data_IF_734574554703
#
_entry.id   IF_734574554703
#
_cell.length_a   1.000
_cell.length_b   1.000
_cell.length_c   1.000
_cell.angle_alpha   90.00
_cell.angle_beta   90.00
_cell.angle_gamma   90.00
#
_symmetry.space_group_name_H-M   'P 1'
#
loop_
_entity.id
_entity.type
_entity.pdbx_description
1 polymer ?
#
# COMPACT_ATOMS: atom_id res chain seq x y z
N UNK A 1 -29.56 1.19 -14.00
CA UNK A 1 -28.89 1.23 -13.09
C UNK A 1 -28.20 2.49 -12.83
N UNK A 2 -28.33 3.10 -11.53
CA UNK A 2 -27.51 3.88 -10.47
C UNK A 2 -26.44 4.22 -11.26
N UNK A 3 -25.75 5.70 -11.12
CA UNK A 3 -24.11 5.97 -11.84
C UNK A 3 -23.25 4.83 -10.92
N UNK A 4 -23.40 5.05 -9.39
CA UNK A 4 -22.91 4.46 -8.22
C UNK A 4 -22.77 3.28 -8.76
N UNK A 5 -23.30 2.52 -9.37
CA UNK A 5 -23.30 0.98 -9.50
C UNK A 5 -22.13 0.75 -10.82
N UNK A 6 -21.78 1.53 -11.18
CA UNK A 6 -20.91 1.08 -12.83
C UNK A 6 -19.86 0.60 -12.51
N UNK A 7 -19.18 -0.50 -13.18
CA UNK A 7 -18.33 -1.41 -12.95
C UNK A 7 -16.74 -0.95 -14.10
N UNK A 8 -15.90 -0.83 -14.08
CA UNK A 8 -14.90 -0.71 -15.13
C UNK A 8 -14.01 -2.08 -14.54
N UNK A 9 -13.40 -2.23 -15.94
CA UNK A 9 -12.05 -3.56 -16.50
C UNK A 9 -11.55 -2.43 -16.60
N UNK A 10 -10.11 -2.73 -15.56
CA UNK A 10 -9.17 -2.07 -16.25
C UNK A 10 -8.11 -3.19 -16.58
N UNK A 11 -7.55 -3.07 -17.67
CA UNK A 11 -6.18 -4.25 -18.11
C UNK A 11 -5.33 -3.49 -18.76
N UNK A 12 -3.99 -3.43 -18.77
CA UNK A 12 -2.93 -3.53 -17.25
C UNK A 12 -3.71 -2.73 -16.34
N UNK A 13 -2.98 -2.93 -14.90
CA UNK A 13 -3.28 -2.39 -13.67
C UNK A 13 -3.10 -1.08 -13.26
N UNK A 14 -4.28 -0.27 -14.23
CA UNK A 14 -4.07 0.83 -13.73
C UNK A 14 -5.09 1.37 -12.95
N UNK A 15 -5.22 1.22 -11.74
CA UNK A 15 -6.13 1.50 -10.73
C UNK A 15 -6.28 2.45 -10.17
N UNK A 16 -5.32 3.35 -10.14
CA UNK A 16 -4.84 4.61 -9.30
C UNK A 16 -4.24 5.70 -9.71
N UNK A 17 -4.25 6.96 -9.77
CA UNK A 17 -3.65 8.00 -9.98
C UNK A 17 -2.22 8.04 -9.69
N UNK A 18 -0.97 9.42 -9.87
CA UNK A 18 -0.33 9.15 -9.58
C UNK A 18 -0.07 9.70 -8.33
N UNK A 19 -1.04 10.46 -7.40
CA UNK A 19 -0.77 10.81 -6.60
C UNK A 19 -1.14 10.18 -5.29
N UNK A 20 -1.99 9.26 -5.72
CA UNK A 20 -2.84 8.11 -5.21
C UNK A 20 -1.76 7.30 -4.78
N UNK A 21 -1.03 7.01 -5.77
CA UNK A 21 0.17 5.82 -5.64
C UNK A 21 1.54 5.89 -4.95
N UNK A 22 1.50 7.75 -5.09
CA UNK A 22 2.68 8.10 -4.30
C UNK A 22 1.99 7.96 -3.12
N UNK A 23 1.55 8.22 -2.51
CA UNK A 23 1.05 8.24 -1.27
C UNK A 23 0.78 6.96 -0.73
N UNK A 24 0.21 5.64 -1.36
CA UNK A 24 0.64 4.33 -1.02
C UNK A 24 2.18 4.36 -0.54
N UNK A 25 2.90 4.53 -1.72
CA UNK A 25 4.53 4.76 -1.55
C UNK A 25 5.12 5.10 0.10
N UNK A 26 4.41 6.59 0.29
CA UNK A 26 5.02 6.80 1.42
C UNK A 26 4.11 5.82 2.78
N UNK A 27 3.52 4.90 2.73
CA UNK A 27 3.19 4.54 3.53
C UNK A 27 3.88 3.09 3.89
N UNK A 28 3.87 2.39 2.33
CA UNK A 28 4.94 1.22 2.29
C UNK A 28 6.52 1.55 3.12
N UNK A 29 7.02 2.95 2.80
CA UNK A 29 7.94 3.36 3.04
C UNK A 29 8.01 3.25 4.73
N UNK A 30 7.49 3.54 5.42
CA UNK A 30 7.29 3.77 6.71
C UNK A 30 7.17 2.61 6.98
N UNK A 31 6.00 1.87 6.92
CA UNK A 31 6.48 0.29 7.21
C UNK A 31 7.45 -0.50 7.37
N UNK A 32 8.57 -0.37 5.87
CA UNK A 32 9.78 -0.75 5.36
C UNK A 32 10.51 -0.12 6.55
N UNK A 33 10.58 1.39 7.04
CA UNK A 33 11.66 2.09 7.79
C UNK A 33 11.42 0.66 8.79
N UNK A 34 10.19 0.73 9.79
CA UNK A 34 10.15 -0.10 10.97
C UNK A 34 10.42 -1.21 10.87
N UNK A 35 10.06 -1.93 9.84
CA UNK A 35 10.50 -3.15 9.51
C UNK A 35 12.05 -3.77 9.66
N UNK A 36 12.97 -2.23 9.33
CA UNK A 36 14.79 -2.56 9.56
C UNK A 36 14.91 -2.50 10.84
N UNK A 37 13.93 -1.31 11.11
CA UNK A 37 14.27 -1.41 12.56
C UNK A 37 13.90 -2.57 13.64
N UNK A 38 13.01 -3.21 13.29
CA UNK A 38 12.97 -4.09 14.02
C UNK A 38 13.87 -5.25 13.98
N UNK A 39 14.23 -5.53 12.35
CA UNK A 39 15.54 -6.52 12.33
C UNK A 39 16.80 -5.89 13.18
N UNK A 40 16.86 -4.88 13.13
CA UNK A 40 18.75 -3.65 13.93
C UNK A 40 17.85 -4.32 15.40
N UNK A 41 17.16 -4.08 15.73
CA UNK A 41 17.04 -4.48 17.49
C UNK A 41 17.47 -5.72 17.59
N UNK A 42 16.67 -6.19 17.07
CA UNK A 42 16.61 -8.32 17.35
C UNK A 42 18.08 -8.46 16.51
N UNK A 43 19.32 -8.19 15.63
CA UNK A 43 20.15 -8.63 15.48
C UNK A 43 21.30 -7.94 16.13
N UNK A 44 21.18 -6.41 17.06
CA UNK A 44 22.03 -5.76 17.49
C UNK A 44 21.94 -6.42 19.05
N UNK A 45 20.96 -6.76 19.44
CA UNK A 45 20.35 -7.38 20.78
C UNK A 45 20.97 -9.04 20.59
N UNK A 46 21.44 -9.58 19.79
CA UNK A 46 22.26 -10.56 19.67
C UNK A 46 23.64 -10.59 19.63
N UNK A 47 24.21 -9.04 19.38
CA UNK A 47 25.87 -8.89 19.51
C UNK A 47 26.38 -8.81 20.80
N UNK A 48 25.22 -7.84 21.50
CA UNK A 48 25.77 -7.11 22.85
C UNK A 48 25.58 -8.43 24.11
N UNK A 49 26.47 -8.62 24.38
CA UNK A 49 26.86 -9.45 25.86
C UNK A 49 25.88 -9.48 26.88
N UNK A 50 25.40 -10.44 27.17
CA UNK A 50 23.75 -10.72 28.18
C UNK A 50 22.57 -11.67 27.67
N UNK A 51 21.73 -11.71 28.58
CA UNK A 51 20.34 -12.19 28.53
C UNK A 51 19.87 -11.34 27.22
N UNK A 52 19.09 -11.73 26.38
CA UNK A 52 18.22 -10.93 24.97
C UNK A 52 17.71 -9.53 26.07
N UNK A 53 17.01 -9.35 26.99
CA UNK A 53 15.70 -8.19 27.79
C UNK A 53 17.42 -7.36 28.03
N UNK A 54 17.94 -7.93 29.04
CA UNK A 54 19.20 -6.46 29.23
C UNK A 54 20.03 -5.99 27.99
N UNK A 55 20.32 -7.06 27.09
CA UNK A 55 21.12 -6.60 25.68
C UNK A 55 20.32 -5.43 24.84
N UNK A 56 18.62 -5.93 25.39
CA UNK A 56 17.62 -4.90 24.16
C UNK A 56 17.85 -3.51 25.08
N UNK A 57 17.69 -3.30 26.24
CA UNK A 57 17.44 -2.45 27.60
C UNK A 57 18.88 -1.73 27.39
N UNK A 58 20.19 -2.33 27.25
CA UNK A 58 21.42 -1.66 26.57
C UNK A 58 21.01 -0.64 25.60
N UNK A 59 20.92 -1.26 24.18
CA UNK A 59 20.72 -0.87 23.28
C UNK A 59 19.51 0.27 23.18
N UNK A 60 18.87 0.48 24.40
CA UNK A 60 18.05 1.72 24.52
C UNK A 60 18.50 2.85 25.55
N UNK A 61 19.99 2.40 25.71
CA UNK A 61 20.53 3.39 26.83
C UNK A 61 21.48 4.39 25.41
N UNK A 62 20.49 5.54 25.20
CA UNK A 62 21.25 6.92 24.38
C UNK A 62 22.58 7.18 24.85
N UNK A 63 23.08 7.36 26.06
CA UNK A 63 24.65 7.54 26.32
C UNK A 63 25.45 6.69 25.91
N UNK A 64 25.07 5.49 25.32
CA UNK A 64 26.61 4.67 25.30
C UNK A 64 26.15 4.53 23.37
N UNK A 65 24.77 4.20 23.05
CA UNK A 65 24.43 3.65 21.94
C UNK A 65 23.56 4.94 21.20
N UNK A 66 23.81 6.28 21.27
CA UNK A 66 22.99 7.00 21.12
C UNK A 66 23.82 7.51 19.11
N UNK A 67 24.79 7.41 19.29
CA UNK A 67 25.65 7.48 17.66
C UNK A 67 25.32 6.68 16.83
N UNK A 68 25.17 5.22 17.12
CA UNK A 68 24.63 4.05 16.57
C UNK A 68 22.85 3.87 16.56
N UNK A 69 22.43 4.30 17.00
CA UNK A 69 21.00 4.49 16.62
C UNK A 69 20.76 5.95 15.51
N UNK A 70 21.66 6.99 15.32
CA UNK A 70 21.45 7.92 14.80
C UNK A 70 21.91 7.76 13.24
N UNK A 71 23.14 6.36 13.15
CA UNK A 71 23.92 6.33 12.30
C UNK A 71 22.58 5.21 11.37
N UNK A 72 21.56 4.03 12.43
CA UNK A 72 20.83 3.02 12.08
C UNK A 72 19.72 3.85 11.25
N UNK A 73 19.33 5.04 11.94
CA UNK A 73 18.02 5.67 11.73
C UNK A 73 18.56 6.73 9.64
N UNK A 74 19.67 6.97 9.92
CA UNK A 74 19.81 7.65 8.68
C UNK A 74 19.97 6.95 7.72
N UNK A 75 20.73 5.58 7.55
CA UNK A 75 21.00 4.65 7.12
C UNK A 75 19.70 4.02 6.25
N UNK A 76 18.62 3.16 7.46
CA UNK A 76 17.66 2.48 7.04
C UNK A 76 16.34 3.54 6.56
N UNK A 77 16.43 5.11 6.71
CA UNK A 77 15.64 6.06 6.08
C UNK A 77 16.01 5.89 4.75
N UNK A 78 17.39 6.51 4.68
CA UNK A 78 18.18 6.38 3.11
C UNK A 78 17.52 5.21 2.19
N UNK A 79 17.64 3.85 2.73
CA UNK A 79 16.83 2.52 1.93
C UNK A 79 16.09 2.44 1.71
N UNK A 80 15.49 2.90 2.82
CA UNK A 80 13.34 2.94 2.32
C UNK A 80 12.92 4.16 1.45
N UNK A 81 13.66 5.32 1.40
CA UNK A 81 13.03 6.15 0.54
C UNK A 81 13.93 6.27 -0.92
N UNK A 82 15.31 5.16 -1.05
CA UNK A 82 15.50 4.78 -2.66
C UNK A 82 14.68 4.21 -2.76
N UNK A 83 14.01 3.10 -1.75
CA UNK A 83 13.64 1.93 -2.62
C UNK A 83 11.69 2.63 -3.16
N UNK A 84 11.34 3.12 -2.10
CA UNK A 84 9.89 4.24 -2.50
C UNK A 84 10.02 5.11 -4.01
N UNK A 85 11.32 6.04 -4.17
CA UNK A 85 11.17 6.18 -5.09
C UNK A 85 11.89 5.79 -6.50
N UNK A 86 12.36 4.58 -6.49
CA UNK A 86 12.70 3.55 -7.74
C UNK A 86 11.15 2.99 -7.82
N UNK A 87 10.34 2.35 -7.05
CA UNK A 87 9.19 2.11 -6.75
C UNK A 87 8.00 3.28 -7.74
N UNK A 88 8.50 4.34 -7.45
CA UNK A 88 7.16 5.08 -7.61
C UNK A 88 7.68 5.52 -9.20
N UNK A 89 8.94 5.66 -9.62
CA UNK A 89 9.52 6.06 -11.00
C UNK A 89 9.78 4.96 -11.84
N UNK A 90 10.12 3.82 -11.66
CA UNK A 90 8.85 2.33 -12.92
C UNK A 90 7.52 2.39 -12.72
N UNK A 91 6.72 2.77 -11.85
CA UNK A 91 5.47 2.45 -12.16
C UNK A 91 4.76 3.44 -12.67
N UNK A 92 4.68 4.91 -11.93
CA UNK A 92 3.97 6.16 -12.33
C UNK A 92 4.04 6.38 -13.78
N UNK A 93 5.31 6.23 -14.30
CA UNK A 93 5.39 7.22 -15.97
C UNK A 93 4.70 6.23 -16.28
N UNK A 94 4.46 5.26 -16.45
CA UNK A 94 3.42 4.00 -17.41
C UNK A 94 2.21 3.89 -16.83
N UNK A 95 1.66 3.27 -15.87
CA UNK A 95 0.25 2.58 -15.38
C UNK A 95 -0.21 3.61 -14.40
N UNK A 96 -0.10 4.83 -14.16
CA UNK A 96 -0.41 5.80 -13.39
C UNK A 96 -0.99 6.60 -14.35
N UNK A 97 -0.13 7.47 -15.48
CA UNK A 97 -0.40 7.68 -16.69
C UNK A 97 -1.26 7.36 -17.32
N UNK A 98 -1.35 6.14 -17.52
CA UNK A 98 -2.79 5.40 -18.36
C UNK A 98 -4.19 5.36 -17.80
N UNK A 99 -3.74 4.98 -16.43
CA UNK A 99 -5.01 5.26 -15.45
C UNK A 99 -5.40 6.51 -15.85
N UNK A 100 -4.79 7.96 -15.37
CA UNK A 100 -4.91 8.87 -15.34
C UNK A 100 -5.85 9.40 -16.88
N UNK A 101 -4.97 9.00 -17.93
CA UNK A 101 -5.88 9.46 -19.59
C UNK A 101 -6.94 8.25 -19.51
N UNK A 102 -7.25 7.41 -18.83
CA UNK A 102 -8.47 6.50 -18.97
C UNK A 102 -9.47 7.34 -18.36
N UNK A 103 -9.11 8.02 -17.19
CA UNK A 103 -10.28 8.72 -16.04
C UNK A 103 -10.22 9.96 -16.94
N UNK A 104 -9.67 10.55 -17.78
CA UNK A 104 -9.44 12.21 -18.14
C UNK A 104 -10.86 11.47 -19.42
N UNK A 105 -10.74 10.23 -20.19
CA UNK A 105 -11.55 10.02 -21.42
C UNK A 105 -13.20 9.96 -20.98
N UNK A 106 -13.16 9.36 -19.39
CA UNK A 106 -14.65 8.97 -18.88
C UNK A 106 -14.93 10.56 -18.33
N UNK A 107 -14.34 11.62 -18.49
CA UNK A 107 -14.67 13.15 -17.50
C UNK A 107 -14.54 13.13 -16.22
N UNK A 108 -14.05 12.29 -15.61
CA UNK A 108 -13.84 12.10 -13.96
C UNK A 108 -12.84 13.41 -13.72
N UNK A 109 -13.18 14.02 -12.38
CA UNK A 109 -12.37 15.00 -11.93
C UNK A 109 -11.69 14.51 -11.29
N UNK A 110 -10.32 15.23 -11.16
CA UNK A 110 -9.28 14.99 -10.35
C UNK A 110 -8.34 13.50 -10.87
N UNK A 111 -8.15 12.83 -12.25
CA UNK A 111 -7.17 11.89 -12.06
C UNK A 111 -6.38 11.38 -11.17
N UNK A 112 -5.80 12.10 -10.89
CA UNK A 112 -4.12 11.98 -10.15
C UNK A 112 -4.56 11.46 -9.07
N UNK A 113 -5.60 11.72 -7.89
CA UNK A 113 -6.06 11.31 -6.89
C UNK A 113 -7.17 10.22 -7.00
N UNK A 114 -7.28 9.78 -7.39
CA UNK A 114 -8.35 8.63 -7.81
C UNK A 114 -7.59 7.38 -7.64
N UNK A 115 -8.45 6.66 -6.78
CA UNK A 115 -8.10 5.10 -6.46
C UNK A 115 -9.05 4.44 -5.74
N UNK A 116 -9.21 3.50 -6.99
CA UNK A 116 -10.61 2.58 -7.60
C UNK A 116 -10.05 1.43 -6.66
N UNK A 117 -9.61 0.93 -5.80
CA UNK A 117 -9.36 0.17 -4.65
C UNK A 117 -9.86 0.65 -3.71
N UNK A 118 -9.81 1.73 -3.48
CA UNK A 118 -9.98 2.97 -1.91
C UNK A 118 -11.95 2.72 -1.98
N UNK A 119 -12.24 3.16 -3.64
CA UNK A 119 -13.56 3.14 -3.44
C UNK A 119 -14.54 1.91 -3.88
N UNK A 120 -13.51 1.03 -4.02
CA UNK A 120 -13.92 -0.60 -4.32
C UNK A 120 -14.19 -0.61 -2.66
N UNK A 121 -13.65 -0.87 -1.99
CA UNK A 121 -13.18 -0.89 -0.68
C UNK A 121 -14.36 -0.56 0.20
N UNK A 122 -14.41 0.92 -0.03
CA UNK A 122 -15.59 1.77 0.46
C UNK A 122 -16.71 1.35 0.51
N UNK A 123 -17.54 0.94 -0.95
CA UNK A 123 -18.66 0.17 -1.67
C UNK A 123 -18.64 -1.34 -1.29
N UNK A 124 -17.49 -2.37 -0.82
CA UNK A 124 -17.44 -3.31 0.27
C UNK A 124 -18.15 -3.46 1.48
N UNK A 125 -17.61 -2.32 1.68
CA UNK A 125 -17.96 -2.25 3.68
C UNK A 125 -19.58 -1.79 3.88
N UNK A 126 -20.12 -0.89 2.59
CA UNK A 126 -21.38 -0.53 3.06
C UNK A 126 -21.91 -1.53 2.30
N UNK A 127 -21.82 -2.51 1.53
CA UNK A 127 -22.76 -3.53 1.25
C UNK A 127 -22.63 -4.65 2.54
N UNK A 128 -22.15 -4.63 2.93
CA UNK A 128 -21.27 -5.70 4.02
C UNK A 128 -22.48 -4.96 5.29
N UNK A 129 -22.41 -3.91 5.57
CA UNK A 129 -23.00 -3.15 6.80
C UNK A 129 -24.96 -3.23 6.59
N UNK A 130 -25.55 -3.20 4.94
CA UNK A 130 -26.45 -3.15 4.94
C UNK A 130 -26.93 -5.24 5.05
N UNK A 131 -25.86 -6.43 4.87
CA UNK A 131 -26.13 -7.06 4.83
C UNK A 131 -26.29 -7.69 3.54
N UNK A 132 -25.97 -6.76 2.51
CA UNK A 132 -25.99 -6.78 0.86
C UNK A 132 -25.40 -7.52 0.31
N UNK A 133 -23.88 -7.94 1.13
CA UNK A 133 -22.47 -8.11 1.02
C UNK A 133 -22.56 -10.02 0.48
N UNK A 134 -22.29 -10.39 -0.30
CA UNK A 134 -21.96 -11.80 -0.91
C UNK A 134 -20.43 -11.89 -1.63
N UNK A 135 -19.69 -13.13 -1.45
CA UNK A 135 -18.80 -12.96 -1.61
C UNK A 135 -18.67 -13.43 -3.51
N UNK A 136 -17.47 -12.93 -4.20
CA UNK A 136 -17.33 -13.01 -5.35
C UNK A 136 -16.85 -14.62 -5.85
N UNK A 137 -16.98 -15.46 -5.39
CA UNK A 137 -16.92 -17.13 -5.29
C UNK A 137 -17.87 -17.49 -5.28
N UNK A 138 -19.18 -16.79 -4.88
CA UNK A 138 -20.11 -17.88 -5.10
C UNK A 138 -20.73 -18.19 -6.60
N UNK A 139 -20.80 -19.06 -6.97
CA UNK A 139 -20.73 -19.82 -8.44
C UNK A 139 -22.91 -18.96 -8.54
N UNK A 140 -23.80 -19.20 -7.93
CA UNK A 140 -24.76 -18.94 -8.26
C UNK A 140 -25.54 -17.03 -7.88
N UNK A 141 -24.18 -16.56 -7.69
CA UNK A 141 -24.61 -15.03 -8.12
C UNK A 141 -23.71 -14.19 -9.17
N UNK A 142 -24.13 -12.98 -9.72
CA UNK A 142 -23.00 -12.43 -10.53
C UNK A 142 -21.57 -12.19 -10.04
N UNK A 143 -20.82 -12.46 -10.59
CA UNK A 143 -19.46 -11.50 -10.35
C UNK A 143 -19.36 -10.19 -9.70
N UNK A 144 -19.01 -9.49 -8.56
CA UNK A 144 -18.86 -8.54 -7.94
C UNK A 144 -17.09 -8.16 -8.05
N UNK A 145 -16.68 -6.39 -8.40
CA UNK A 145 -15.52 -5.83 -7.89
C UNK A 145 -15.50 -6.32 -6.85
N UNK A 146 -14.05 -6.53 -6.41
CA UNK A 146 -13.20 -7.13 -4.99
C UNK A 146 -12.29 -5.93 -5.20
N UNK A 147 -11.70 -5.35 -4.05
CA UNK A 147 -10.11 -4.82 -3.66
C UNK A 147 -9.31 -5.64 -3.12
N UNK A 148 -10.02 -7.29 -2.79
CA UNK A 148 -9.02 -8.54 -2.89
C UNK A 148 -8.55 -9.40 -3.78
N UNK A 149 -7.32 -9.35 -4.10
CA UNK A 149 -6.44 -10.11 -4.93
C UNK A 149 -7.17 -11.44 -4.89
N UNK A 150 -8.25 -11.40 -5.95
CA UNK A 150 -8.70 -12.43 -6.95
C UNK A 150 -7.55 -13.16 -8.06
N UNK A 151 -6.89 -14.27 -7.84
CA UNK A 151 -5.50 -14.39 -8.49
C UNK A 151 -5.85 -15.10 -10.02
N UNK A 152 -7.11 -14.49 -10.52
CA UNK A 152 -7.44 -15.38 -11.67
C UNK A 152 -8.51 -14.19 -12.40
N UNK A 153 -8.60 -13.33 -12.01
CA UNK A 153 -9.41 -12.04 -13.08
C UNK A 153 -8.90 -10.72 -12.62
N UNK A 154 -9.48 -10.29 -14.10
CA UNK A 154 -9.35 -8.88 -14.57
C UNK A 154 -10.06 -8.44 -13.32
N UNK A 155 -9.49 -7.37 -13.64
CA UNK A 155 -9.41 -6.08 -11.94
C UNK A 155 -10.76 -5.28 -12.48
N UNK A 156 -11.85 -5.41 -11.52
CA UNK A 156 -13.33 -4.93 -11.82
C UNK A 156 -13.09 -4.10 -10.83
N UNK A 157 -13.57 -2.43 -10.55
CA UNK A 157 -13.51 -2.27 -10.03
C UNK A 157 -15.09 -1.10 -9.44
N UNK A 158 -15.71 -0.88 -8.88
CA UNK A 158 -16.60 0.65 -8.54
C UNK A 158 -16.35 2.27 -8.30
N UNK A 159 -16.92 2.87 -9.56
CA UNK A 159 -16.65 3.89 -9.39
C UNK A 159 -17.77 4.74 -8.47
#
# INVERSE_FOLDING_TARGET
AYPAERIISVCPRCEMGRYAYGWLRVKYMLILFAFFMMLFCLGMSSVIDGDYITALRELFNMQYYGELWVIAIVIYALIAIVIAISAYKAYAPTTCKLAEDIFRTMGWACPEKIDLNKTTARHERKLKRVGKWYSPKCKDKPLRPTSKWAGQFEYWYYY
#
